data_IF_945355860575
#
_entry.id   IF_945355860575
#
_cell.length_a   1.000
_cell.length_b   1.000
_cell.length_c   1.000
_cell.angle_alpha   90.00
_cell.angle_beta   90.00
_cell.angle_gamma   90.00
#
_symmetry.space_group_name_H-M   'P 1'
#
loop_
_entity.id
_entity.type
_entity.pdbx_description
1 polymer ?
#
# COMPACT_ATOMS: atom_id res chain seq x y z
N UNK A 1 -39.01 2.90 21.87
CA UNK A 1 -38.45 3.21 20.66
C UNK A 1 -37.16 2.72 20.68
N UNK A 2 -36.89 1.11 20.27
CA UNK A 2 -35.71 1.24 20.44
C UNK A 2 -34.89 2.06 18.86
N UNK A 3 -33.82 2.93 19.25
CA UNK A 3 -32.99 3.60 18.34
C UNK A 3 -32.37 2.26 17.45
N UNK A 4 -32.59 2.03 16.35
CA UNK A 4 -31.61 0.97 14.73
C UNK A 4 -30.31 1.72 15.41
N UNK A 5 -29.05 1.54 15.69
CA UNK A 5 -28.35 2.40 15.48
C UNK A 5 -27.97 2.42 14.16
N UNK A 6 -28.39 3.59 13.50
CA UNK A 6 -28.00 3.32 12.48
C UNK A 6 -26.45 4.31 11.64
N UNK A 7 -25.71 3.71 11.42
CA UNK A 7 -24.34 4.30 10.50
C UNK A 7 -25.01 5.41 9.95
N UNK A 8 -24.08 6.53 9.99
CA UNK A 8 -24.51 7.96 9.55
C UNK A 8 -22.49 7.47 8.67
N UNK A 9 -22.96 8.04 7.08
CA UNK A 9 -21.77 8.55 6.56
C UNK A 9 -21.46 10.01 5.95
N UNK A 10 -20.63 10.56 6.59
CA UNK A 10 -20.32 12.01 6.85
C UNK A 10 -19.02 12.03 6.01
N UNK A 11 -19.28 12.85 5.30
CA UNK A 11 -17.76 13.97 4.76
C UNK A 11 -16.67 14.22 5.47
N UNK A 12 -15.72 13.67 5.60
CA UNK A 12 -14.29 13.56 6.46
C UNK A 12 -13.82 15.18 6.52
N UNK A 13 -14.10 16.22 5.56
CA UNK A 13 -14.16 17.36 5.51
C UNK A 13 -14.79 18.50 6.66
N UNK A 14 -15.88 17.47 7.08
CA UNK A 14 -16.63 18.09 8.51
C UNK A 14 -15.64 17.64 9.85
N UNK A 15 -14.79 16.76 10.19
CA UNK A 15 -14.03 16.82 10.94
C UNK A 15 -12.76 16.78 11.36
N UNK A 16 -12.33 17.45 12.15
CA UNK A 16 -11.11 17.37 12.69
C UNK A 16 -9.83 16.37 13.13
N UNK A 17 -9.05 16.49 13.13
CA UNK A 17 -7.72 15.30 13.78
C UNK A 17 -8.24 14.68 15.08
N UNK A 18 -8.47 15.07 16.23
CA UNK A 18 -9.35 14.40 17.05
C UNK A 18 -10.16 13.19 17.15
N UNK A 19 -11.36 13.93 16.34
CA UNK A 19 -12.10 12.82 16.12
C UNK A 19 -12.20 11.63 15.92
N UNK A 20 -10.62 11.22 14.77
CA UNK A 20 -10.45 10.28 14.01
C UNK A 20 -9.20 9.63 15.06
N UNK A 21 -9.33 10.08 15.91
CA UNK A 21 -7.52 9.52 16.57
C UNK A 21 -7.68 8.53 17.10
N UNK A 22 -8.49 7.54 17.22
CA UNK A 22 -8.90 6.20 18.36
C UNK A 22 -8.97 5.66 16.52
N UNK A 23 -9.41 5.71 15.37
CA UNK A 23 -9.64 4.89 14.58
C UNK A 23 -7.99 4.75 13.89
N UNK A 24 -7.32 5.73 14.04
CA UNK A 24 -5.98 5.77 13.75
C UNK A 24 -4.94 5.07 14.37
N UNK A 25 -5.05 5.41 15.36
CA UNK A 25 -4.35 4.72 17.09
C UNK A 25 -4.46 2.81 16.25
N UNK A 26 -5.69 2.62 16.12
CA UNK A 26 -6.13 1.19 15.90
C UNK A 26 -5.77 0.52 14.65
N UNK A 27 -5.92 1.24 13.59
CA UNK A 27 -5.02 0.62 12.32
C UNK A 27 -3.96 0.85 12.59
N UNK A 28 -3.33 1.99 12.96
CA UNK A 28 -1.37 1.77 13.43
C UNK A 28 -1.28 0.69 13.88
N UNK A 29 -1.81 0.29 15.23
CA UNK A 29 -1.19 -1.16 15.55
C UNK A 29 -1.33 -2.56 14.47
N UNK A 30 -2.48 -2.48 13.92
CA UNK A 30 -2.72 -3.42 13.57
C UNK A 30 -1.36 -3.22 11.60
N UNK A 31 -1.31 -2.29 11.21
CA UNK A 31 -0.35 -1.77 10.81
C UNK A 31 1.38 -2.53 11.23
N UNK A 32 1.44 -2.16 12.29
CA UNK A 32 2.91 -2.63 13.30
C UNK A 32 2.59 -4.31 13.63
N UNK A 33 1.34 -4.94 13.71
CA UNK A 33 1.49 -6.53 13.89
C UNK A 33 1.46 -7.30 12.43
N UNK A 34 1.04 -6.51 11.56
CA UNK A 34 0.74 -7.28 10.14
C UNK A 34 1.64 -7.18 9.49
N UNK A 35 1.96 -5.69 9.19
CA UNK A 35 3.25 -5.34 8.25
C UNK A 35 4.51 -5.10 8.84
N UNK A 36 4.90 -4.99 10.44
CA UNK A 36 5.72 -4.64 11.20
C UNK A 36 6.31 -2.67 10.41
N UNK A 37 5.37 -2.40 10.02
CA UNK A 37 5.43 -1.01 9.23
C UNK A 37 4.80 -0.17 10.89
N UNK A 38 6.13 0.69 10.90
CA UNK A 38 5.37 2.47 11.60
C UNK A 38 4.64 3.06 10.97
N UNK A 39 3.25 2.57 11.45
CA UNK A 39 2.45 4.02 10.62
C UNK A 39 1.84 5.36 10.90
N UNK A 40 3.06 5.92 12.25
CA UNK A 40 2.75 7.44 12.85
C UNK A 40 3.04 7.85 11.67
N UNK A 41 3.76 7.99 11.09
CA UNK A 41 4.16 9.12 10.37
C UNK A 41 2.65 9.35 9.38
N UNK A 42 1.93 8.75 8.71
CA UNK A 42 1.29 8.39 8.07
C UNK A 42 0.06 9.06 8.56
N UNK A 43 -0.16 8.21 9.62
CA UNK A 43 -1.24 9.54 10.30
C UNK A 43 -1.04 10.33 10.96
N UNK A 44 0.25 11.13 11.34
CA UNK A 44 0.70 12.38 11.46
C UNK A 44 -0.01 13.26 9.91
N UNK A 45 0.49 12.71 8.93
CA UNK A 45 0.02 13.64 7.63
C UNK A 45 -1.52 13.61 7.33
N UNK A 46 -2.29 12.33 7.73
CA UNK A 46 -3.56 12.31 7.59
C UNK A 46 -4.00 13.59 8.27
N UNK A 47 -3.66 13.45 9.78
CA UNK A 47 -4.40 14.05 10.70
C UNK A 47 -4.21 16.00 10.48
N UNK A 48 -2.72 16.59 9.54
CA UNK A 48 -2.60 17.47 9.05
C UNK A 48 -4.08 18.21 7.91
N UNK A 49 -4.32 16.48 7.47
CA UNK A 49 -5.07 16.62 5.88
C UNK A 49 -6.57 16.90 6.38
N UNK A 50 -6.97 16.30 7.62
CA UNK A 50 -7.72 16.48 8.37
C UNK A 50 -8.26 18.03 9.19
N UNK A 51 -7.10 17.96 9.60
CA UNK A 51 -7.60 19.24 10.29
C UNK A 51 -7.54 20.98 9.48
N UNK A 52 -6.65 20.81 8.26
CA UNK A 52 -7.24 21.35 7.16
C UNK A 52 -8.40 21.43 6.63
N UNK A 53 -9.46 20.75 6.53
CA UNK A 53 -10.39 20.31 6.08
C UNK A 53 -10.08 19.85 4.44
N UNK A 54 -9.30 19.23 4.27
CA UNK A 54 -8.72 19.45 2.38
C UNK A 54 -8.78 17.27 2.03
N UNK A 55 -8.80 16.74 3.19
CA UNK A 55 -8.72 15.61 3.00
C UNK A 55 -10.24 14.68 2.27
N UNK A 56 -10.41 14.02 1.34
CA UNK A 56 -10.92 13.97 0.57
C UNK A 56 -11.58 12.46 0.87
N UNK A 57 -13.19 12.10 1.31
CA UNK A 57 -13.60 11.22 2.01
C UNK A 57 -14.70 11.27 2.80
N UNK A 58 -15.06 9.98 3.76
CA UNK A 58 -16.23 9.83 4.45
C UNK A 58 -15.78 9.02 5.71
N UNK A 59 -16.54 9.50 6.26
CA UNK A 59 -15.89 8.73 7.89
C UNK A 59 -17.83 8.20 8.40
N UNK A 60 -17.83 7.00 8.75
CA UNK A 60 -18.80 6.07 9.59
C UNK A 60 -18.97 6.77 11.05
N UNK A 61 -19.92 7.44 11.38
CA UNK A 61 -20.20 7.61 12.84
C UNK A 61 -21.48 6.65 13.06
N UNK A 62 -21.04 6.26 14.45
CA UNK A 62 -22.31 5.46 14.91
C UNK A 62 -22.21 5.64 16.44
N UNK A 63 -23.34 6.45 16.90
CA UNK A 63 -23.98 6.89 18.40
C UNK A 63 -23.26 8.74 18.98
N UNK A 64 -22.80 8.91 17.51
CA UNK A 64 -21.87 9.89 17.57
C UNK A 64 -20.49 9.96 17.61
N UNK A 65 -20.10 8.87 17.73
CA UNK A 65 -18.84 8.51 17.48
C UNK A 65 -18.05 7.93 16.15
N UNK A 66 -17.15 8.25 15.50
CA UNK A 66 -16.40 7.63 14.38
C UNK A 66 -15.51 6.64 14.49
N UNK A 67 -16.49 5.42 14.09
CA UNK A 67 -16.24 3.63 14.05
C UNK A 67 -15.14 3.65 12.95
N UNK A 68 -15.16 4.18 11.48
CA UNK A 68 -14.58 4.06 10.52
C UNK A 68 -14.14 5.14 9.34
N UNK A 69 -13.46 5.30 8.51
CA UNK A 69 -13.11 6.14 7.70
C UNK A 69 -12.47 5.20 6.19
N UNK A 70 -13.04 6.50 5.02
CA UNK A 70 -12.26 6.06 3.94
C UNK A 70 -11.65 7.20 3.43
N UNK A 71 -10.81 7.22 2.71
CA UNK A 71 -10.29 8.82 2.06
C UNK A 71 -9.58 8.21 0.59
N UNK A 72 -9.70 9.47 -0.01
CA UNK A 72 -9.15 9.48 -1.21
C UNK A 72 -7.53 11.03 -1.64
N UNK A 73 -7.16 10.40 -2.50
CA UNK A 73 -6.40 11.53 -3.01
C UNK A 73 -6.32 11.87 -4.57
N UNK A 74 -6.39 12.86 -4.95
CA UNK A 74 -6.39 13.45 -6.19
C UNK A 74 -5.83 13.76 -7.27
N UNK A 75 -4.75 12.99 -8.32
CA UNK A 75 -3.91 13.01 -8.86
C UNK A 75 -4.37 13.84 -10.39
N UNK A 76 -4.71 14.88 -10.78
CA UNK A 76 -5.11 15.22 -12.27
C UNK A 76 -6.50 14.58 -12.42
N UNK A 77 -6.45 14.15 -13.42
CA UNK A 77 -7.84 12.96 -14.03
C UNK A 77 -8.19 11.59 -13.32
N UNK A 78 -6.87 11.23 -12.39
CA UNK A 78 -6.59 10.44 -11.08
C UNK A 78 -7.37 10.20 -9.88
N UNK A 79 -8.42 9.22 -8.95
CA UNK A 79 -8.42 9.14 -7.69
C UNK A 79 -7.19 7.64 -7.27
N UNK A 80 -6.81 7.97 -6.46
CA UNK A 80 -5.77 7.08 -5.49
C UNK A 80 -6.62 7.22 -4.43
N UNK A 81 -7.79 5.34 -4.13
CA UNK A 81 -8.00 5.69 -2.73
C UNK A 81 -7.29 4.83 -1.89
N UNK A 82 -6.88 5.79 -0.57
CA UNK A 82 -5.47 5.34 0.10
C UNK A 82 -5.57 4.62 0.77
N UNK A 83 -6.59 4.71 2.06
CA UNK A 83 -7.40 3.11 2.88
C UNK A 83 -8.45 3.30 3.32
N UNK A 84 -9.29 2.25 3.59
CA UNK A 84 -10.10 1.80 4.37
C UNK A 84 -10.21 1.70 5.40
N UNK A 85 -10.60 1.74 7.06
CA UNK A 85 -10.61 1.30 7.85
C UNK A 85 -11.57 1.43 9.09
N UNK A 86 -12.28 0.26 9.73
CA UNK A 86 -13.24 0.34 10.62
C UNK A 86 -13.03 -0.40 11.90
N UNK A 87 -13.21 0.31 12.81
CA UNK A 87 -13.03 -0.39 14.18
C UNK A 87 -13.59 -1.77 14.55
N UNK A 88 -12.71 -2.78 15.20
CA UNK A 88 -13.41 -4.09 15.35
C UNK A 88 -14.72 -3.62 16.31
N UNK A 89 -15.89 -4.23 15.85
CA UNK A 89 -16.90 -4.11 16.73
C UNK A 89 -16.43 -4.71 18.36
N UNK A 90 -17.15 -4.53 19.60
CA UNK A 90 -17.01 -4.61 20.73
C UNK A 90 -17.09 -6.13 20.96
N UNK A 91 -17.78 -6.94 19.78
CA UNK A 91 -17.82 -8.46 20.21
C UNK A 91 -16.77 -9.01 19.78
N UNK A 92 -15.49 -8.90 19.03
CA UNK A 92 -14.15 -9.19 19.12
C UNK A 92 -13.68 -9.72 20.09
N UNK A 93 -13.61 -8.69 21.11
CA UNK A 93 -12.79 -8.33 22.63
C UNK A 93 -13.67 -9.47 23.41
N UNK A 94 -14.61 -10.16 23.27
CA UNK A 94 -15.34 -11.25 24.20
C UNK A 94 -14.77 -12.58 24.10
N UNK A 95 -14.32 -12.87 24.49
CA UNK A 95 -14.46 -14.42 24.94
C UNK A 95 -15.46 -14.76 24.91
N UNK A 96 -16.40 -15.69 24.12
CA UNK A 96 -17.21 -15.70 23.51
C UNK A 96 -18.59 -15.87 24.34
N UNK A 97 -19.81 -16.06 23.46
CA UNK A 97 -20.68 -15.91 24.09
C UNK A 97 -20.95 -16.68 25.57
N UNK A 98 -21.40 -16.20 26.45
CA UNK A 98 -21.89 -17.38 27.68
C UNK A 98 -23.00 -17.78 27.27
N UNK A 99 -23.03 -19.26 27.48
CA UNK A 99 -24.31 -20.29 26.93
C UNK A 99 -25.50 -19.56 27.45
N UNK A 100 -26.55 -19.87 26.48
CA UNK A 100 -27.88 -18.72 26.53
C UNK A 100 -28.45 -19.28 27.76
N UNK A 101 -28.87 -19.03 29.10
CA UNK A 101 -29.54 -19.08 30.04
C UNK A 101 -31.27 -19.95 29.21
N UNK A 102 -31.42 -20.84 30.00
CA UNK A 102 -32.70 -21.79 29.69
C UNK A 102 -33.58 -20.69 30.19
N UNK A 103 -34.88 -20.11 29.10
CA UNK A 103 -36.08 -19.28 29.28
C UNK A 103 -36.77 -19.97 30.27
N UNK A 104 -37.13 -19.19 31.24
CA UNK A 104 -38.46 -19.74 32.24
C UNK A 104 -39.74 -19.95 31.30
N UNK A 105 -40.26 -20.75 31.58
CA UNK A 105 -41.82 -21.49 30.62
C UNK A 105 -42.80 -20.03 30.74
N UNK A 106 -42.82 -18.86 29.35
CA UNK A 106 -43.91 -17.94 29.43
C UNK A 106 -43.15 -16.54 29.10
N UNK A 107 -41.74 -16.64 29.11
CA UNK A 107 -41.11 -15.20 28.74
C UNK A 107 -40.96 -15.46 27.47
N UNK A 108 -41.74 -14.02 27.10
CA UNK A 108 -41.83 -13.58 25.37
C UNK A 108 -40.11 -13.21 25.26
N UNK A 109 -39.08 -14.02 24.16
CA UNK A 109 -38.16 -13.91 23.73
C UNK A 109 -38.09 -12.32 23.54
N UNK A 110 -36.84 -11.50 24.23
CA UNK A 110 -36.39 -10.04 24.12
C UNK A 110 -36.47 -9.35 22.59
N UNK A 111 -36.90 -8.81 21.57
CA UNK A 111 -37.05 -8.52 20.19
C UNK A 111 -35.15 -8.73 19.99
N UNK A 112 -35.20 -8.94 18.82
CA UNK A 112 -33.81 -9.52 18.31
C UNK A 112 -33.02 -8.15 18.11
N UNK A 113 -32.23 -7.61 19.09
CA UNK A 113 -31.49 -6.77 19.16
C UNK A 113 -30.43 -7.02 17.73
N UNK A 114 -30.47 -6.69 16.58
CA UNK A 114 -29.55 -6.56 15.27
C UNK A 114 -28.25 -6.19 15.73
N UNK A 115 -27.56 -6.83 15.72
CA UNK A 115 -25.62 -6.96 16.22
C UNK A 115 -25.57 -6.18 15.21
N UNK A 116 -24.82 -5.15 15.89
CA UNK A 116 -23.80 -3.84 15.75
C UNK A 116 -23.27 -4.34 14.21
N UNK A 117 -23.02 -3.52 13.12
CA UNK A 117 -22.54 -3.94 12.23
C UNK A 117 -20.98 -4.16 12.09
N UNK A 118 -20.90 -5.34 11.46
CA UNK A 118 -19.05 -5.32 11.72
C UNK A 118 -17.85 -4.37 11.10
N UNK A 119 -16.68 -4.57 11.48
CA UNK A 119 -16.17 -3.98 10.72
C UNK A 119 -15.85 -3.82 9.47
N UNK A 120 -15.81 -5.07 8.58
CA UNK A 120 -15.83 -5.67 6.95
C UNK A 120 -17.45 -4.92 6.39
N UNK A 121 -18.33 -4.66 7.39
CA UNK A 121 -19.83 -3.96 7.03
C UNK A 121 -19.81 -2.74 7.02
N UNK A 122 -19.23 -2.11 7.76
CA UNK A 122 -18.43 -0.42 7.93
C UNK A 122 -17.91 -0.70 6.53
N UNK A 123 -16.67 -1.04 6.40
CA UNK A 123 -15.84 -0.69 5.23
C UNK A 123 -16.05 -0.89 4.20
N UNK A 124 -17.11 -1.98 3.77
CA UNK A 124 -18.05 -2.10 2.75
C UNK A 124 -18.70 -0.67 2.30
N UNK A 125 -19.65 -0.48 3.39
CA UNK A 125 -20.39 0.72 3.13
C UNK A 125 -19.55 1.83 2.79
N UNK A 126 -18.49 2.03 3.59
CA UNK A 126 -17.61 3.31 3.26
C UNK A 126 -17.27 3.57 1.94
N UNK A 127 -16.40 2.13 1.12
CA UNK A 127 -16.33 1.86 -0.07
C UNK A 127 -16.94 2.27 -1.14
N UNK A 128 -18.89 1.67 -0.77
CA UNK A 128 -19.50 2.20 -1.51
C UNK A 128 -20.13 3.46 -1.71
N UNK A 129 -20.37 4.23 -0.93
CA UNK A 129 -20.32 5.61 -0.86
C UNK A 129 -19.27 6.33 -1.46
N UNK A 130 -18.08 5.99 -1.63
CA UNK A 130 -17.12 6.50 -2.29
C UNK A 130 -16.79 6.21 -3.68
N UNK A 131 -17.29 4.80 -4.27
CA UNK A 131 -17.49 4.63 -5.32
C UNK A 131 -18.42 5.46 -6.23
N UNK A 132 -19.89 5.54 -5.64
CA UNK A 132 -20.78 6.32 -5.71
C UNK A 132 -20.16 7.66 -6.18
N UNK A 133 -19.45 8.43 -5.66
CA UNK A 133 -19.01 9.89 -5.83
C UNK A 133 -17.85 9.38 -6.84
N UNK A 134 -17.27 8.22 -6.67
CA UNK A 134 -15.74 8.73 -7.89
C UNK A 134 -16.35 8.34 -9.00
N UNK A 135 -16.86 7.31 -9.08
CA UNK A 135 -17.57 6.97 -10.59
C UNK A 135 -18.78 7.82 -11.59
N UNK A 136 -19.41 8.55 -10.45
CA UNK A 136 -20.45 9.66 -11.03
C UNK A 136 -19.08 10.72 -11.20
N UNK A 137 -17.87 10.93 -11.35
CA UNK A 137 -17.37 12.40 -11.43
C UNK A 137 -16.91 12.23 -12.42
N UNK A 138 -17.61 13.32 -13.70
CA UNK A 138 -17.56 13.15 -14.72
C UNK A 138 -15.41 13.65 -14.97
N UNK A 139 -14.99 14.16 -14.35
CA UNK A 139 -13.79 14.33 -14.41
C UNK A 139 -12.76 13.70 -14.11
N UNK A 140 -12.55 12.05 -13.83
CA UNK A 140 -12.05 11.21 -13.56
C UNK A 140 -11.77 10.51 -14.95
N UNK A 141 -10.92 9.84 -14.80
CA UNK A 141 -10.85 9.11 -16.21
C UNK A 141 -9.93 7.76 -15.55
N UNK A 142 -9.36 7.56 -14.32
CA UNK A 142 -9.35 6.23 -13.47
C UNK A 142 -9.23 6.56 -12.24
N UNK A 143 -9.28 5.53 -11.47
CA UNK A 143 -9.24 4.84 -9.78
C UNK A 143 -8.21 3.63 -9.89
N UNK A 144 -7.76 4.14 -9.09
CA UNK A 144 -6.60 3.28 -8.58
C UNK A 144 -6.61 2.84 -6.78
N UNK A 145 -6.60 1.51 -6.56
CA UNK A 145 -6.61 1.18 -5.00
C UNK A 145 -5.53 0.20 -4.71
N UNK A 146 -4.62 0.38 -3.34
CA UNK A 146 -4.08 -0.74 -2.74
C UNK A 146 -4.21 -0.76 -1.78
N UNK A 147 -5.42 -1.82 -1.07
CA UNK A 147 -5.22 -1.82 0.28
C UNK A 147 -4.58 -3.25 0.99
N UNK A 148 -3.24 -2.44 1.22
CA UNK A 148 -2.25 -3.32 1.63
C UNK A 148 -2.15 -3.93 3.20
N UNK A 149 -3.11 -3.55 3.67
CA UNK A 149 -3.60 -3.91 5.06
C UNK A 149 -5.00 -4.97 5.28
N UNK A 150 -5.51 -5.17 4.30
CA UNK A 150 -6.60 -5.90 3.81
C UNK A 150 -6.31 -7.06 3.19
N UNK A 151 -6.79 -8.50 3.76
CA UNK A 151 -6.21 -9.53 2.96
C UNK A 151 -7.15 -9.70 1.56
N UNK A 152 -6.03 -10.31 0.58
CA UNK A 152 -6.68 -10.44 -0.83
C UNK A 152 -8.22 -11.18 -0.68
N UNK A 153 -9.43 -10.91 -1.11
CA UNK A 153 -10.58 -11.73 -0.96
C UNK A 153 -11.36 -10.16 -0.36
N UNK A 154 -11.05 -9.64 0.23
CA UNK A 154 -11.83 -9.34 1.58
C UNK A 154 -12.82 -8.03 0.70
N UNK A 155 -12.18 -7.19 -0.08
CA UNK A 155 -13.04 -6.41 -0.47
C UNK A 155 -13.33 -6.70 -2.19
N UNK A 156 -12.87 -7.79 -2.77
CA UNK A 156 -12.42 -8.09 -4.16
C UNK A 156 -13.68 -7.59 -4.83
N UNK A 157 -14.78 -8.58 -4.12
CA UNK A 157 -16.16 -8.97 -5.18
C UNK A 157 -16.97 -7.60 -5.01
N UNK A 158 -16.76 -6.41 -3.71
CA UNK A 158 -17.45 -4.68 -3.90
C UNK A 158 -16.73 -4.52 -5.14
N UNK A 159 -14.97 -4.20 -4.86
CA UNK A 159 -14.63 -3.45 -6.43
C UNK A 159 -14.79 -4.25 -7.73
N UNK A 160 -14.80 -5.91 -8.03
CA UNK A 160 -15.51 -5.99 -9.02
C UNK A 160 -16.92 -5.93 -9.69
N UNK A 161 -18.05 -5.49 -8.83
CA UNK A 161 -19.12 -5.19 -9.08
C UNK A 161 -18.84 -3.46 -9.16
N UNK A 162 -18.27 -2.66 -9.03
CA UNK A 162 -18.24 -1.52 -9.40
C UNK A 162 -17.28 -1.27 -10.78
N UNK A 163 -17.02 -2.12 -11.25
CA UNK A 163 -16.68 -2.28 -12.51
C UNK A 163 -14.77 -2.37 -12.63
N UNK A 164 -14.16 -2.29 -11.27
CA UNK A 164 -12.96 -2.22 -11.53
C UNK A 164 -12.06 -3.81 -11.50
N UNK A 165 -11.22 -3.58 -12.46
CA UNK A 165 -10.33 -4.85 -12.71
C UNK A 165 -9.38 -5.56 -11.00
N UNK A 166 -9.27 -6.34 -10.54
CA UNK A 166 -8.86 -6.72 -9.20
C UNK A 166 -7.54 -7.55 -9.89
N UNK A 167 -6.02 -7.17 -8.97
CA UNK A 167 -5.09 -7.84 -9.11
C UNK A 167 -4.35 -8.17 -7.85
N UNK A 168 -4.37 -10.08 -7.84
CA UNK A 168 -3.62 -10.12 -6.44
C UNK A 168 -2.34 -9.84 -6.27
N UNK A 169 -1.83 -9.09 -5.25
CA UNK A 169 -0.72 -8.69 -4.92
C UNK A 169 -0.06 -9.31 -3.67
N UNK A 170 1.14 -9.75 -3.15
CA UNK A 170 1.84 -10.45 -2.35
C UNK A 170 2.86 -9.62 -1.95
N UNK A 171 3.24 -9.46 -0.45
CA UNK A 171 3.26 -8.69 0.28
C UNK A 171 4.73 -9.95 1.24
N UNK A 172 6.01 -10.01 0.66
CA UNK A 172 7.25 -10.93 0.49
C UNK A 172 7.71 -10.49 1.79
N UNK A 173 8.52 -10.74 2.79
CA UNK A 173 9.62 -10.57 3.72
C UNK A 173 11.01 -11.59 3.95
N UNK A 174 11.89 -10.96 3.76
CA UNK A 174 13.00 -11.85 3.95
C UNK A 174 13.79 -11.70 5.44
N UNK A 175 14.26 -12.18 6.40
CA UNK A 175 14.31 -12.57 7.56
C UNK A 175 16.19 -11.57 7.21
N UNK A 176 16.96 -10.68 7.86
CA UNK A 176 18.15 -10.69 7.65
C UNK A 176 19.01 -11.32 8.77
N UNK A 177 19.09 -12.56 9.02
CA UNK A 177 19.76 -13.25 9.86
C UNK A 177 20.73 -13.86 9.43
N UNK A 178 22.25 -13.37 10.54
CA UNK A 178 23.48 -14.03 10.39
C UNK A 178 24.65 -12.91 9.60
N UNK A 179 25.43 -13.50 9.52
CA UNK A 179 26.38 -12.59 8.83
C UNK A 179 26.34 -12.35 7.49
N UNK A 180 25.88 -11.40 6.80
CA UNK A 180 25.68 -11.01 5.73
C UNK A 180 27.40 -10.43 4.99
N UNK A 181 28.09 -11.31 4.38
CA UNK A 181 29.34 -10.65 3.74
C UNK A 181 29.03 -9.18 3.25
N UNK A 182 30.06 -8.70 2.81
CA UNK A 182 30.06 -7.63 1.70
C UNK A 182 29.59 -8.82 -0.21
N UNK A 183 28.78 -8.19 -0.35
CA UNK A 183 28.45 -9.08 -2.04
C UNK A 183 29.93 -8.74 -2.84
N UNK A 184 30.26 -9.69 -3.51
CA UNK A 184 30.98 -9.73 -4.54
C UNK A 184 30.15 -9.04 -5.80
N UNK A 185 30.76 -7.53 -5.74
CA UNK A 185 29.82 -6.96 -7.39
C UNK A 185 30.59 -7.30 -7.91
N UNK A 186 30.27 -8.34 -9.20
CA UNK A 186 31.37 -8.58 -10.42
C UNK A 186 30.06 -8.18 -11.39
N UNK A 187 30.80 -6.55 -11.86
CA UNK A 187 29.89 -6.21 -13.08
C UNK A 187 30.66 -6.21 -14.41
N UNK A 188 30.26 -6.01 -15.64
CA UNK A 188 31.10 -6.20 -16.63
C UNK A 188 31.27 -5.08 -16.83
N UNK A 189 32.91 -4.71 -17.39
CA UNK A 189 33.85 -3.67 -17.13
C UNK A 189 32.97 -2.38 -17.48
N UNK A 190 32.08 -2.00 -18.38
CA UNK A 190 31.09 -1.21 -18.87
C UNK A 190 30.39 -0.20 -17.83
N UNK A 191 30.02 -1.29 -16.56
CA UNK A 191 29.14 -0.89 -16.04
C UNK A 191 29.80 -0.60 -14.45
N UNK A 192 29.14 0.35 -13.74
CA UNK A 192 29.65 1.12 -12.71
C UNK A 192 28.22 0.64 -11.05
N UNK A 193 28.40 0.36 -10.59
CA UNK A 193 27.62 0.04 -9.15
C UNK A 193 28.34 1.39 -8.11
N UNK A 194 27.09 1.92 -7.94
CA UNK A 194 26.99 3.15 -6.90
C UNK A 194 25.83 3.91 -6.13
N UNK A 195 25.99 4.08 -5.01
CA UNK A 195 24.63 4.92 -4.27
C UNK A 195 24.02 5.60 -4.97
N UNK A 196 22.96 5.78 -4.69
CA UNK A 196 21.45 6.59 -5.26
C UNK A 196 22.47 8.77 -4.69
N UNK A 197 21.90 8.95 -6.15
CA UNK A 197 21.92 10.51 -5.68
C UNK A 197 20.98 11.13 -6.29
N UNK A 198 20.90 12.57 -5.50
CA UNK A 198 19.61 13.79 -6.08
C UNK A 198 19.47 13.78 -7.72
N UNK A 199 20.51 13.45 -8.09
CA UNK A 199 21.03 14.00 -9.84
C UNK A 199 20.10 12.58 -10.92
N UNK A 200 20.21 11.49 -10.01
CA UNK A 200 19.64 10.08 -10.70
C UNK A 200 17.94 10.31 -10.83
N UNK A 201 17.02 11.02 -10.19
CA UNK A 201 15.53 11.56 -10.48
C UNK A 201 15.36 11.52 -11.77
N UNK A 202 16.03 11.88 -12.42
CA UNK A 202 15.67 12.15 -13.68
C UNK A 202 16.11 10.62 -15.03
N UNK A 203 16.84 10.66 -14.53
CA UNK A 203 17.49 9.21 -15.36
C UNK A 203 16.63 7.88 -14.81
N UNK A 204 16.39 7.90 -13.55
CA UNK A 204 15.78 6.71 -13.12
C UNK A 204 14.32 6.87 -13.91
N UNK A 205 13.73 7.75 -14.06
CA UNK A 205 12.52 8.30 -14.56
C UNK A 205 11.92 7.46 -15.56
N UNK A 206 13.24 7.57 -16.53
CA UNK A 206 13.30 7.55 -17.81
C UNK A 206 13.93 5.86 -17.95
N UNK A 207 14.65 5.12 -16.99
CA UNK A 207 14.55 3.53 -16.88
C UNK A 207 13.40 2.87 -16.40
N UNK A 208 12.64 3.87 -15.30
CA UNK A 208 11.56 2.72 -15.08
C UNK A 208 10.49 2.85 -16.06
N UNK A 209 10.20 3.76 -16.48
CA UNK A 209 8.92 4.14 -18.04
C UNK A 209 9.57 2.96 -19.15
N UNK A 210 11.01 2.52 -19.25
CA UNK A 210 11.38 1.55 -20.18
C UNK A 210 11.46 0.17 -19.62
N UNK A 211 11.65 -0.06 -18.31
CA UNK A 211 11.72 -0.97 -17.60
C UNK A 211 10.25 -2.31 -17.47
N UNK A 212 9.20 -0.53 -17.38
CA UNK A 212 7.35 -1.36 -17.27
C UNK A 212 6.81 -0.96 -18.35
N UNK A 213 7.71 -0.66 -19.65
CA UNK A 213 6.78 -0.37 -20.53
C UNK A 213 6.07 -2.14 -20.63
N UNK A 214 4.89 -2.47 -21.25
CA UNK A 214 3.82 -3.27 -21.32
C UNK A 214 4.04 -4.66 -20.28
N UNK A 215 4.73 -3.87 -18.90
CA UNK A 215 4.75 -4.83 -17.91
C UNK A 215 3.04 -5.19 -17.01
N UNK A 216 3.03 -5.91 -16.25
CA UNK A 216 1.61 -6.11 -15.77
C UNK A 216 1.32 -4.77 -14.72
N UNK A 217 2.13 -4.77 -13.83
CA UNK A 217 2.54 -3.63 -12.83
C UNK A 217 1.79 -2.05 -13.47
N UNK A 218 2.22 -1.96 -15.02
CA UNK A 218 1.87 -0.50 -14.93
C UNK A 218 -0.09 -0.71 -15.51
N UNK A 219 0.22 -1.64 -15.25
CA UNK A 219 -1.96 -1.87 -15.25
C UNK A 219 -2.51 -1.22 -13.98
N UNK A 220 -1.57 -1.33 -13.17
CA UNK A 220 -1.80 -1.12 -11.64
C UNK A 220 -1.58 -0.06 -11.31
N UNK A 221 -0.66 0.79 -11.72
CA UNK A 221 0.43 1.95 -11.43
C UNK A 221 0.54 2.52 -12.42
N UNK A 222 -0.34 3.42 -13.51
CA UNK A 222 -0.07 3.91 -14.61
C UNK A 222 0.98 5.18 -14.52
N UNK A 223 1.68 5.64 -13.32
CA UNK A 223 2.95 6.38 -13.28
C UNK A 223 3.86 5.59 -13.68
N UNK A 224 4.43 4.52 -13.74
CA UNK A 224 4.94 3.74 -14.67
C UNK A 224 4.86 3.44 -16.47
N UNK A 225 3.98 4.20 -17.16
CA UNK A 225 3.24 4.53 -18.27
C UNK A 225 4.06 5.58 -18.97
N UNK A 226 5.04 6.69 -18.58
CA UNK A 226 5.35 7.65 -18.61
C UNK A 226 6.77 8.19 -18.10
N UNK A 227 7.87 8.77 -18.53
CA UNK A 227 8.21 9.46 -17.93
C UNK A 227 8.07 10.09 -16.61
N UNK A 228 6.76 11.19 -17.34
CA UNK A 228 7.08 11.88 -16.35
C UNK A 228 6.20 11.55 -15.28
N UNK A 229 5.45 10.27 -15.15
CA UNK A 229 4.66 9.69 -14.41
C UNK A 229 6.09 9.13 -13.07
N UNK A 230 6.25 8.07 -14.01
CA UNK A 230 7.87 7.57 -13.54
C UNK A 230 9.06 8.65 -12.46
N UNK A 231 8.76 9.93 -13.03
CA UNK A 231 9.58 10.75 -12.04
C UNK A 231 8.52 11.60 -10.81
N UNK A 232 7.36 11.58 -11.19
CA UNK A 232 6.45 11.92 -10.08
C UNK A 232 6.24 10.71 -8.84
N UNK A 233 6.00 9.26 -9.46
CA UNK A 233 6.39 8.26 -8.74
C UNK A 233 7.98 8.54 -7.94
N UNK A 234 9.36 8.39 -8.45
CA UNK A 234 10.34 8.71 -7.65
C UNK A 234 9.90 9.83 -6.79
N UNK A 235 9.63 11.15 -7.05
CA UNK A 235 9.42 11.75 -6.02
C UNK A 235 8.57 11.80 -4.76
N UNK A 236 7.63 11.09 -5.25
CA UNK A 236 6.70 10.79 -4.00
C UNK A 236 7.28 9.90 -3.20
N UNK A 237 8.11 9.36 -3.48
CA UNK A 237 9.03 7.70 -2.67
C UNK A 237 10.49 8.78 -1.92
N UNK A 238 10.96 9.43 -3.02
CA UNK A 238 11.89 10.42 -2.28
C UNK A 238 12.07 11.34 -1.13
N UNK A 239 11.02 12.10 -1.36
CA UNK A 239 10.29 13.24 -0.46
C UNK A 239 9.14 12.83 0.50
N UNK A 240 8.44 12.03 0.52
CA UNK A 240 7.12 11.96 0.60
C UNK A 240 7.18 9.92 2.00
N UNK A 241 7.13 10.23 3.13
CA UNK A 241 7.19 9.06 4.21
C UNK A 241 6.22 8.38 3.45
N UNK A 242 5.09 8.02 2.94
CA UNK A 242 4.24 7.08 2.83
C UNK A 242 4.18 5.52 3.03
N UNK A 243 6.00 5.51 2.09
CA UNK A 243 6.15 4.33 2.51
C UNK A 243 7.29 3.88 3.09
N UNK A 244 7.52 4.59 4.04
CA UNK A 244 8.62 4.89 5.04
C UNK A 244 9.26 6.22 4.80
N UNK A 245 10.67 6.51 5.74
CA UNK A 245 11.49 7.29 5.28
C UNK A 245 12.61 6.63 4.10
N UNK A 246 12.65 7.43 2.99
CA UNK A 246 14.06 7.02 2.28
C UNK A 246 15.04 6.93 2.51
N UNK A 247 16.08 5.83 2.40
CA UNK A 247 17.08 5.49 2.44
C UNK A 247 18.54 5.45 1.24
N UNK A 248 18.93 6.51 1.26
CA UNK A 248 20.15 6.53 0.23
C UNK A 248 21.49 5.81 0.27
N UNK A 249 21.43 5.52 1.29
CA UNK A 249 22.57 4.30 1.83
C UNK A 249 22.18 3.21 1.52
N UNK A 250 20.74 2.95 1.46
CA UNK A 250 20.22 1.19 1.21
C UNK A 250 20.12 1.47 -0.42
N UNK A 251 19.90 2.78 -1.10
CA UNK A 251 19.42 2.97 -2.18
C UNK A 251 20.75 2.74 -3.29
N UNK A 252 21.04 1.92 -4.68
CA UNK A 252 21.49 1.85 -5.31
C UNK A 252 21.08 2.06 -6.88
N UNK A 253 22.08 2.58 -7.36
CA UNK A 253 21.90 2.22 -9.10
C UNK A 253 23.07 1.77 -10.12
N UNK A 254 22.86 0.81 -11.00
CA UNK A 254 23.70 0.16 -12.11
C UNK A 254 23.78 1.88 -13.19
N UNK A 255 24.94 2.38 -13.65
CA UNK A 255 24.84 3.07 -14.59
C UNK A 255 26.11 2.31 -15.89
N UNK A 256 25.78 3.08 -17.08
CA UNK A 256 26.84 2.70 -17.63
C UNK A 256 28.43 3.58 -18.05
N UNK A 257 29.49 3.66 -17.90
CA UNK A 257 30.37 3.92 -17.90
C UNK A 257 30.39 5.52 -18.70
N UNK A 258 30.14 4.92 -20.41
CA UNK A 258 30.50 6.41 -20.92
C UNK A 258 29.23 6.74 -21.40
N UNK A 259 28.04 6.65 -21.15
CA UNK A 259 26.78 7.16 -21.48
C UNK A 259 26.32 8.05 -20.26
N UNK A 260 26.97 7.35 -18.80
CA UNK A 260 25.91 7.63 -17.64
C UNK A 260 24.44 7.37 -17.68
N UNK A 261 24.24 6.66 -18.32
CA UNK A 261 22.57 5.93 -18.54
C UNK A 261 22.40 5.22 -17.36
N UNK A 262 20.93 5.05 -16.53
CA UNK A 262 21.12 4.21 -15.44
C UNK A 262 20.23 2.70 -16.43
N UNK A 263 20.92 1.46 -16.00
CA UNK A 263 20.62 0.41 -16.40
C UNK A 263 19.87 -0.18 -15.45
N UNK A 264 20.25 -0.06 -14.09
CA UNK A 264 19.14 -1.03 -13.28
C UNK A 264 19.44 -0.03 -12.11
N UNK A 265 18.66 -0.56 -10.76
CA UNK A 265 18.16 0.38 -9.58
C UNK A 265 17.19 -0.64 -8.80
N UNK A 266 17.74 -0.19 -7.55
CA UNK A 266 17.02 -0.49 -6.45
C UNK A 266 16.73 0.90 -5.64
N UNK A 267 15.60 0.52 -4.83
CA UNK A 267 15.39 2.04 -4.03
C UNK A 267 15.04 1.03 -2.57
N UNK A 268 15.04 1.77 -1.53
CA UNK A 268 14.36 1.16 0.01
C UNK A 268 14.13 2.37 0.81
N UNK A 269 13.23 1.98 1.63
CA UNK A 269 12.95 2.64 2.54
C UNK A 269 12.96 2.51 3.92
N UNK A 270 13.03 3.13 5.39
CA UNK A 270 12.96 2.70 6.56
C UNK A 270 11.30 2.51 7.05
N UNK A 271 10.71 1.68 6.86
CA UNK A 271 9.41 1.53 7.28
C UNK A 271 9.17 1.39 9.37
N UNK A 272 10.34 0.83 9.65
CA UNK A 272 9.85 0.96 11.21
C UNK A 272 11.30 0.85 11.94
N UNK A 273 11.83 0.97 13.29
CA UNK A 273 13.31 0.67 13.37
C UNK A 273 13.83 -0.61 13.06
N UNK A 274 13.08 -1.66 12.65
CA UNK A 274 13.64 -3.02 12.90
C UNK A 274 13.34 -3.51 11.36
N UNK A 275 12.74 -2.72 10.54
CA UNK A 275 12.27 -3.34 9.19
C UNK A 275 12.26 -2.44 8.03
N UNK A 276 13.10 -2.62 6.61
CA UNK A 276 13.25 -2.01 5.43
C UNK A 276 12.06 -2.58 4.60
N UNK A 277 12.07 -2.10 3.63
CA UNK A 277 10.90 -1.85 2.65
C UNK A 277 11.78 -1.81 1.06
N UNK A 278 11.78 -2.72 0.37
CA UNK A 278 11.69 -2.67 -1.24
C UNK A 278 10.90 -1.73 -2.11
N UNK A 279 11.36 -0.31 -1.91
CA UNK A 279 10.23 0.73 -2.67
C UNK A 279 9.72 0.18 -4.35
N UNK A 280 11.13 0.04 -5.04
CA UNK A 280 11.39 -0.37 -6.03
C UNK A 280 12.48 -1.23 -6.51
N UNK A 281 12.62 -2.20 -7.61
CA UNK A 281 13.79 -2.42 -8.23
C UNK A 281 13.27 -2.96 -9.52
N UNK A 282 14.36 -2.15 -10.85
CA UNK A 282 14.28 -2.63 -12.22
C UNK A 282 15.18 -2.81 -12.84
N UNK A 283 15.46 -3.26 -13.75
CA UNK A 283 16.47 -3.86 -14.74
C UNK A 283 15.91 -2.91 -16.04
N UNK A 284 16.74 -2.31 -16.81
CA UNK A 284 16.11 -2.15 -18.17
C UNK A 284 16.42 -3.21 -19.30
N UNK A 285 15.29 -4.00 -19.69
CA UNK A 285 15.13 -4.89 -20.74
C UNK A 285 16.26 -5.29 -21.11
N UNK A 286 17.26 -4.91 -22.24
CA UNK A 286 18.88 -5.16 -22.73
C UNK A 286 19.63 -5.66 -21.67
N UNK A 287 19.32 -5.56 -20.16
CA UNK A 287 20.42 -5.91 -19.24
C UNK A 287 19.57 -7.08 -18.17
N UNK A 288 18.84 -7.48 -18.70
CA UNK A 288 17.94 -8.44 -17.99
C UNK A 288 19.18 -10.00 -18.20
N UNK A 289 18.54 -10.52 -17.20
CA UNK A 289 19.00 -11.73 -17.15
C UNK A 289 20.72 -12.12 -16.66
N UNK A 290 21.34 -10.57 -16.02
CA UNK A 290 22.38 -10.68 -16.35
C UNK A 290 23.16 -10.57 -14.57
N UNK A 291 21.95 -11.15 -13.86
CA UNK A 291 22.20 -10.94 -12.23
C UNK A 291 21.95 -9.62 -11.63
N UNK A 292 21.77 -8.32 -12.58
CA UNK A 292 21.16 -7.33 -11.53
C UNK A 292 20.96 -7.02 -10.84
N UNK A 293 19.45 -7.48 -11.10
CA UNK A 293 18.39 -7.71 -9.45
C UNK A 293 18.68 -8.16 -8.71
N UNK A 294 19.49 -9.57 -8.79
CA UNK A 294 19.72 -10.30 -7.67
C UNK A 294 21.25 -9.53 -6.55
N UNK A 295 21.45 -9.02 -7.91
CA UNK A 295 22.95 -8.36 -6.78
C UNK A 295 22.66 -6.59 -6.05
N UNK A 296 21.67 -5.91 -6.77
CA UNK A 296 21.35 -5.01 -5.99
C UNK A 296 20.17 -5.38 -4.97
N UNK A 297 19.33 -6.50 -4.67
CA UNK A 297 18.77 -6.78 -3.66
C UNK A 297 19.47 -7.43 -2.40
N UNK A 298 20.80 -7.70 -2.82
CA UNK A 298 21.91 -8.68 -1.89
C UNK A 298 22.73 -7.17 -1.47
N UNK A 299 22.95 -5.99 -1.94
CA UNK A 299 23.13 -4.97 -1.48
C UNK A 299 23.04 -4.01 -1.13
N UNK A 300 20.95 -4.15 -1.13
CA UNK A 300 20.45 -3.22 -0.53
C UNK A 300 20.44 -4.14 0.81
N UNK A 301 20.16 -5.39 1.02
CA UNK A 301 20.49 -6.17 2.52
C UNK A 301 21.30 -5.71 3.35
N UNK A 302 22.29 -5.79 2.70
CA UNK A 302 23.65 -5.89 3.69
C UNK A 302 23.82 -4.27 3.96
N UNK A 303 23.26 -3.11 3.60
CA UNK A 303 22.97 -2.42 4.00
C UNK A 303 22.06 -1.66 5.10
N UNK A 304 21.21 -2.45 4.53
CA UNK A 304 19.83 -2.50 5.93
C UNK A 304 20.39 -2.97 6.93
N UNK A 305 21.00 -4.18 7.00
CA UNK A 305 21.31 -4.32 8.09
C UNK A 305 22.40 -4.39 8.83
N UNK A 306 23.52 -3.65 7.87
CA UNK A 306 24.30 -2.51 8.76
C UNK A 306 23.81 -1.18 9.01
N UNK A 307 22.88 -0.83 9.22
CA UNK A 307 21.75 0.09 9.95
C UNK A 307 20.96 -0.60 11.04
N UNK A 308 20.94 -1.96 11.55
CA UNK A 308 20.46 -2.23 12.15
C UNK A 308 19.06 -2.88 12.09
N UNK A 309 18.59 -2.95 10.66
CA UNK A 309 17.56 -3.21 10.57
C UNK A 309 17.49 -5.04 10.54
N UNK A 310 16.21 -5.62 11.03
CA UNK A 310 16.40 -7.53 11.07
C UNK A 310 15.55 -8.03 9.96
N UNK A 311 14.80 -7.39 9.28
CA UNK A 311 13.80 -7.65 8.02
C UNK A 311 13.68 -6.56 6.96
N UNK A 312 13.66 -7.25 5.68
CA UNK A 312 12.83 -6.08 4.83
C UNK A 312 12.01 -7.04 3.64
N UNK A 313 11.02 -6.09 3.03
CA UNK A 313 10.20 -6.30 2.70
C UNK A 313 10.06 -6.05 1.29
N UNK A 314 9.01 -6.09 0.51
CA UNK A 314 8.56 -6.30 -0.75
C UNK A 314 7.34 -6.50 -1.31
N UNK A 315 6.98 -5.59 -2.25
CA UNK A 315 5.37 -6.26 -2.53
C UNK A 315 5.97 -6.31 -4.10
N UNK A 316 4.87 -7.41 -4.76
CA UNK A 316 4.89 -8.47 -6.27
C UNK A 316 3.49 -8.15 -6.51
N UNK A 317 3.59 -8.07 -7.75
CA UNK A 317 1.88 -8.99 -8.24
C UNK A 317 1.96 -10.39 -8.41
N UNK A 318 0.99 -10.93 -8.35
CA UNK A 318 1.22 -12.60 -8.05
C UNK A 318 1.50 -13.22 -9.44
N UNK A 319 1.17 -12.79 -10.73
CA UNK A 319 1.17 -12.94 -12.06
C UNK A 319 2.64 -12.78 -12.52
N UNK A 320 3.55 -11.87 -11.77
CA UNK A 320 5.05 -11.48 -11.98
C UNK A 320 5.68 -12.77 -11.30
N UNK A 321 5.76 -13.84 -11.92
CA UNK A 321 6.65 -15.11 -11.69
C UNK A 321 7.78 -15.13 -11.87
N UNK A 322 8.39 -14.63 -12.69
CA UNK A 322 10.01 -14.12 -12.99
C UNK A 322 9.96 -13.66 -11.76
N UNK A 323 9.52 -12.51 -11.06
CA UNK A 323 10.46 -11.19 -9.58
C UNK A 323 10.06 -12.50 -8.67
N UNK A 324 8.87 -13.27 -8.73
CA UNK A 324 8.75 -14.10 -7.03
C UNK A 324 9.91 -14.97 -6.95
N UNK A 325 10.08 -15.82 -8.11
CA UNK A 325 11.03 -16.47 -8.26
C UNK A 325 12.40 -16.16 -8.05
N UNK A 326 12.74 -15.12 -8.59
CA UNK A 326 13.65 -14.22 -8.10
C UNK A 326 13.98 -13.75 -6.18
N UNK A 327 12.79 -13.03 -6.26
CA UNK A 327 12.84 -13.03 -4.52
C UNK A 327 12.88 -14.44 -3.77
N UNK A 328 12.32 -15.45 -4.31
CA UNK A 328 12.33 -16.23 -3.43
C UNK A 328 13.82 -17.20 -3.04
N UNK A 329 14.56 -17.23 -4.05
CA UNK A 329 15.83 -17.42 -4.53
C UNK A 329 16.82 -16.67 -3.49
N UNK A 330 16.33 -14.86 -3.47
CA UNK A 330 17.13 -14.31 -2.37
C UNK A 330 16.13 -14.69 -0.64
N UNK A 331 15.80 -15.38 -0.41
CA UNK A 331 15.08 -16.05 0.92
C UNK A 331 13.97 -15.14 1.24
N UNK A 332 12.70 -14.02 0.24
CA UNK A 332 11.64 -14.21 0.75
C UNK A 332 10.73 -14.71 0.56
N UNK A 333 9.97 -15.06 1.86
CA UNK A 333 8.83 -15.43 1.96
C UNK A 333 7.42 -15.01 1.66
N UNK A 334 6.19 -15.34 1.09
CA UNK A 334 4.85 -14.49 1.47
C UNK A 334 4.55 -14.75 2.45
N UNK A 335 4.27 -13.39 3.27
CA UNK A 335 3.76 -13.83 4.54
C UNK A 335 2.25 -12.82 4.54
N UNK A 336 2.06 -12.10 3.46
CA UNK A 336 0.72 -11.85 3.31
C UNK A 336 0.16 -11.27 1.61
N UNK A 337 -1.20 -11.57 1.24
CA UNK A 337 -1.57 -11.25 0.12
C UNK A 337 -2.54 -9.95 0.45
N UNK A 338 -2.67 -9.47 -0.84
CA UNK A 338 -3.63 -8.16 -0.71
C UNK A 338 -3.82 -8.27 -2.12
N UNK A 339 -4.89 -7.01 -2.21
CA UNK A 339 -5.59 -6.77 -3.66
C UNK A 339 -5.36 -5.24 -4.28
N UNK A 340 -5.03 -5.10 -5.44
CA UNK A 340 -4.79 -3.66 -6.11
C UNK A 340 -5.93 -4.07 -7.17
N UNK A 341 -6.94 -2.85 -7.33
CA UNK A 341 -7.82 -2.53 -8.01
C UNK A 341 -8.03 -1.48 -8.73
N UNK A 342 -7.88 -1.70 -10.13
CA UNK A 342 -8.41 -0.15 -10.75
C UNK A 342 -9.26 -0.15 -11.70
N UNK A 343 -10.08 0.72 -12.13
CA UNK A 343 -11.05 1.05 -12.72
C UNK A 343 -10.80 2.85 -13.79
N UNK A 344 -10.86 1.47 -14.97
CA UNK A 344 -10.63 2.96 -16.14
C UNK A 344 -11.82 3.18 -17.01
N UNK A 345 -12.40 4.35 -17.20
CA UNK A 345 -13.28 5.30 -17.60
C UNK A 345 -13.09 4.59 -19.16
N UNK A 346 -14.31 4.04 -20.35
CA UNK A 346 -14.36 3.40 -21.39
C UNK A 346 -13.99 4.80 -22.37
N UNK A 347 -13.64 4.28 -23.33
CA UNK A 347 -13.13 5.43 -24.62
C UNK A 347 -11.32 6.47 -24.17
N UNK A 348 -11.03 6.27 -23.20
CA UNK A 348 -9.94 7.33 -22.62
C UNK A 348 -8.75 6.25 -23.25
N UNK A 349 -8.03 7.24 -24.21
CA UNK A 349 -7.00 6.44 -25.29
C UNK A 349 -5.84 6.38 -24.11
N UNK A 350 -4.79 5.62 -24.05
CA UNK A 350 -4.34 4.78 -23.40
C UNK A 350 -2.93 5.59 -23.73
N UNK A 351 -2.30 6.92 -23.53
CA UNK A 351 -1.57 7.50 -24.04
C UNK A 351 -0.27 6.99 -23.47
#
# INVERSE_FOLDING_TARGET
>A
MALTASIEILDLRHFAAPVLRQVLEAEGELWKQRLHWDYRTSARLLMQYLDSHMLPGYAAVENGQVTGYVFCVYEETKAVIGDVFALPGPALLAVGPPPPEPLAAGEIPAPIREAPPSAHEIEATLLKHLFETLLNSPQLDRIESQLLLHPSGTHSSLFRQAGFQVYRRLFMVQPLQGHFNHPRVELPGELELRPWRDEDLSPAGRLISDAYRDHPDSEINDQYRSIHGSQRFLHNIVRYAGCGTFSPQVSHVVAEHRSRDLVALVLGSRVSPLSGHITQVCVHPRYRRRGLARMLLSVAAFHFMRQGVSEISLTVTESNTQAIDLYRDEGYASVHAFDAAVWQREGVRRE
#
